data_IF_338852893897
#
_entry.id   IF_338852893897
#
_cell.length_a   1.000
_cell.length_b   1.000
_cell.length_c   1.000
_cell.angle_alpha   90.00
_cell.angle_beta   90.00
_cell.angle_gamma   90.00
#
_symmetry.space_group_name_H-M   'P 1'
#
loop_
_entity.id
_entity.type
_entity.pdbx_description
1 polymer ?
#
# COMPACT_ATOMS: atom_id res chain seq x y z
N UNK A 1 3.14 5.53 -10.51
CA UNK A 1 2.25 5.46 -9.47
C UNK A 1 2.44 3.41 -9.21
N UNK A 2 2.58 2.86 -8.13
CA UNK A 2 2.47 1.67 -7.61
C UNK A 2 1.76 1.23 -6.68
N UNK A 3 0.71 0.10 -6.96
CA UNK A 3 -0.20 -0.19 -6.05
C UNK A 3 0.18 -1.89 -5.62
N UNK A 4 0.20 -1.65 -4.26
CA UNK A 4 0.19 -3.52 -3.77
C UNK A 4 -1.04 -3.87 -3.36
N UNK A 5 -1.00 -5.35 -3.41
CA UNK A 5 -2.81 -5.73 -2.90
C UNK A 5 -2.30 -7.13 -2.66
N UNK A 6 -2.72 -7.18 -1.32
CA UNK A 6 -2.49 -8.48 -0.30
C UNK A 6 -3.20 -9.50 -1.06
N UNK A 7 -4.34 -9.31 -0.90
CA UNK A 7 -5.14 -10.47 -1.71
C UNK A 7 -6.41 -10.46 -2.52
N UNK A 8 -7.51 -11.32 -2.55
CA UNK A 8 -8.09 -11.45 -3.48
C UNK A 8 -9.74 -10.80 -3.04
N UNK A 9 -10.02 -10.59 -1.85
CA UNK A 9 -11.80 -10.38 -1.00
C UNK A 9 -12.00 -9.07 -1.28
N UNK A 10 -13.19 -8.64 -1.55
CA UNK A 10 -13.79 -7.18 -1.97
C UNK A 10 -13.27 -6.11 -1.06
N UNK A 11 -13.59 -6.43 -0.20
CA UNK A 11 -12.51 -5.64 0.96
C UNK A 11 -11.14 -4.67 1.19
N UNK A 12 -10.70 -5.69 -0.07
CA UNK A 12 -9.18 -5.23 0.04
C UNK A 12 -8.71 -5.19 -1.28
N UNK A 13 -9.81 -5.40 -2.24
CA UNK A 13 -9.76 -4.90 -3.87
C UNK A 13 -11.14 -5.27 -4.41
N UNK A 14 -11.69 -3.75 -4.46
CA UNK A 14 -12.75 -3.57 -5.08
C UNK A 14 -12.25 -2.75 -6.52
N UNK A 15 -12.44 -3.64 -8.28
CA UNK A 15 -12.08 -3.35 -9.33
C UNK A 15 -13.03 -1.97 -9.58
N UNK A 16 -14.36 -1.65 -9.25
CA UNK A 16 -15.32 -0.62 -9.69
C UNK A 16 -14.76 0.79 -9.03
N UNK A 17 -14.30 0.60 -8.13
CA UNK A 17 -13.15 1.96 -7.40
C UNK A 17 -12.22 2.66 -8.35
N UNK A 18 -11.83 1.54 -9.15
CA UNK A 18 -10.68 2.15 -10.56
C UNK A 18 -11.35 2.51 -11.76
N UNK A 19 -12.36 2.38 -11.85
CA UNK A 19 -13.37 2.91 -13.32
C UNK A 19 -13.51 4.63 -13.13
N UNK A 20 -13.19 5.17 -11.85
CA UNK A 20 -13.03 6.43 -11.74
C UNK A 20 -11.48 7.16 -12.31
N UNK A 21 -10.64 6.51 -12.15
CA UNK A 21 -8.91 6.77 -12.63
C UNK A 21 -9.55 7.09 -14.67
N UNK A 22 -10.32 6.71 -15.38
CA UNK A 22 -11.05 6.94 -16.65
C UNK A 22 -11.23 8.00 -17.09
N UNK A 23 -10.50 8.24 -18.66
CA UNK A 23 -10.86 9.37 -19.27
C UNK A 23 -11.99 10.10 -19.05
N UNK A 24 -12.81 11.20 -18.32
CA UNK A 24 -13.58 11.63 -18.22
C UNK A 24 -14.11 11.95 -16.99
N UNK A 25 -13.41 10.75 -15.86
CA UNK A 25 -12.95 11.45 -14.05
C UNK A 25 -11.86 11.73 -14.12
N UNK A 26 -10.68 11.32 -14.49
CA UNK A 26 -9.83 12.07 -14.09
C UNK A 26 -8.88 13.21 -14.56
N UNK A 27 -8.41 14.16 -14.04
CA UNK A 27 -7.68 15.19 -14.47
C UNK A 27 -6.30 14.43 -15.78
N UNK A 28 -5.65 14.79 -16.80
CA UNK A 28 -4.34 14.65 -17.40
C UNK A 28 -3.32 15.23 -16.86
N UNK A 29 -2.16 14.85 -16.98
CA UNK A 29 -1.87 13.42 -17.29
C UNK A 29 -2.41 12.52 -16.33
N UNK A 30 -2.79 11.36 -16.80
CA UNK A 30 -3.22 9.66 -16.02
C UNK A 30 -1.71 9.11 -15.49
N UNK A 31 -1.02 9.17 -15.05
CA UNK A 31 0.02 8.26 -14.67
C UNK A 31 -0.39 7.11 -14.72
N UNK A 32 0.55 6.20 -15.21
CA UNK A 32 0.60 4.69 -15.50
C UNK A 32 0.69 3.91 -13.68
N UNK A 33 -0.15 3.58 -13.25
CA UNK A 33 0.06 2.84 -11.95
C UNK A 33 0.44 1.22 -12.06
N UNK A 34 1.58 0.71 -11.88
CA UNK A 34 2.19 -0.35 -11.20
C UNK A 34 0.72 -1.36 -10.65
N UNK A 35 0.71 -2.00 -10.87
CA UNK A 35 -0.39 -2.92 -10.18
C UNK A 35 0.27 -4.56 -9.69
N UNK A 36 0.62 -4.30 -8.72
CA UNK A 36 1.36 -5.53 -7.67
C UNK A 36 0.70 -6.42 -6.91
N UNK A 37 0.62 -8.07 -7.61
CA UNK A 37 -0.19 -8.58 -6.97
C UNK A 37 0.01 -10.00 -7.08
N UNK A 38 -0.24 -11.29 -6.58
CA UNK A 38 -0.16 -12.49 -7.28
C UNK A 38 -1.31 -12.82 -8.29
N UNK A 39 -0.97 -13.77 -8.87
CA UNK A 39 -2.02 -14.02 -10.53
C UNK A 39 -3.32 -14.35 -10.10
N UNK A 40 -3.54 -14.92 -9.11
CA UNK A 40 -5.03 -15.23 -8.25
C UNK A 40 -5.52 -14.03 -8.01
N UNK A 41 -4.90 -12.98 -7.16
CA UNK A 41 -5.03 -11.64 -6.97
C UNK A 41 -5.31 -10.84 -8.66
N UNK A 42 -4.57 -10.47 -9.12
CA UNK A 42 -4.38 -9.66 -10.15
C UNK A 42 -5.61 -10.44 -11.43
N UNK A 43 -6.30 -11.80 -11.68
CA UNK A 43 -7.22 -12.26 -12.22
C UNK A 43 -8.47 -11.70 -11.48
N UNK A 44 -8.59 -10.92 -10.69
CA UNK A 44 -10.02 -10.71 -9.86
C UNK A 44 -9.91 -8.99 -10.79
N UNK A 45 -9.40 -8.20 -11.33
CA UNK A 45 -9.45 -7.08 -12.15
C UNK A 45 -10.96 -7.07 -13.02
N UNK A 46 -12.28 -7.66 -12.77
CA UNK A 46 -12.96 -7.73 -13.18
C UNK A 46 -14.07 -6.83 -12.62
N UNK A 47 -15.06 -6.04 -12.61
CA UNK A 47 -16.00 -5.04 -12.40
C UNK A 47 -17.26 -6.18 -11.42
N UNK A 48 -17.70 -5.58 -10.43
CA UNK A 48 -18.95 -6.21 -10.04
C UNK A 48 -20.04 -6.91 -10.70
N UNK A 49 -19.95 -7.12 -11.94
CA UNK A 49 -21.04 -7.82 -12.61
C UNK A 49 -19.99 -8.82 -13.86
N UNK A 50 -19.06 -8.67 -13.42
CA UNK A 50 -18.38 -10.02 -13.43
C UNK A 50 -17.45 -9.35 -15.37
N UNK A 51 -17.80 -8.01 -15.88
CA UNK A 51 -17.00 -7.94 -16.91
C UNK A 51 -15.64 -7.71 -16.55
N UNK A 52 -14.34 -7.52 -17.13
CA UNK A 52 -13.13 -7.45 -17.54
C UNK A 52 -12.49 -6.34 -17.33
N UNK A 53 -12.01 -5.58 -16.44
CA UNK A 53 -11.83 -4.58 -16.71
C UNK A 53 -10.61 -3.97 -17.53
N UNK A 54 -10.70 -3.48 -18.24
CA UNK A 54 -9.35 -3.15 -19.34
C UNK A 54 -8.43 -2.14 -18.74
N UNK A 55 -7.47 -3.33 -18.56
CA UNK A 55 -6.36 -2.15 -17.56
C UNK A 55 -5.52 -1.04 -18.09
N UNK A 56 -5.51 -1.41 -19.60
CA UNK A 56 -4.84 0.01 -20.34
C UNK A 56 -5.87 0.73 -20.33
N UNK A 57 -7.12 0.80 -20.57
CA UNK A 57 -8.21 1.63 -20.26
C UNK A 57 -8.17 2.52 -19.29
N UNK A 58 -7.43 1.95 -18.13
CA UNK A 58 -7.39 2.11 -16.42
C UNK A 58 -6.10 2.90 -16.26
N UNK A 59 -5.05 2.77 -17.04
CA UNK A 59 -3.72 3.13 -17.14
C UNK A 59 -3.18 2.16 -16.25
N UNK A 60 -3.38 1.04 -16.10
CA UNK A 60 -2.76 0.12 -15.29
C UNK A 60 -1.77 -0.82 -16.22
N UNK A 61 -0.57 -1.24 -15.44
CA UNK A 61 0.49 -2.20 -15.42
C UNK A 61 0.22 -2.94 -14.71
N UNK A 62 -0.32 -4.37 -14.72
CA UNK A 62 -0.27 -5.31 -13.75
C UNK A 62 0.57 -5.82 -14.15
N UNK A 63 1.57 -6.48 -12.86
CA UNK A 63 2.92 -7.28 -12.76
C UNK A 63 2.26 -8.53 -11.68
N UNK A 64 2.46 -9.47 -11.83
CA UNK A 64 1.82 -10.42 -11.38
C UNK A 64 3.14 -11.05 -10.56
N UNK A 65 3.42 -11.52 -9.51
CA UNK A 65 4.38 -12.15 -8.33
C UNK A 65 4.24 -13.16 -7.83
N UNK A 66 5.34 -13.76 -7.20
CA UNK A 66 5.40 -15.19 -6.27
C UNK A 66 5.74 -14.61 -4.99
N UNK A 67 5.23 -15.42 -4.07
CA UNK A 67 6.06 -15.61 -2.81
C UNK A 67 7.61 -15.72 -2.58
N UNK A 68 8.14 -14.96 -1.46
CA UNK A 68 9.73 -14.90 -2.24
C UNK A 68 10.12 -14.10 -2.99
N UNK A 69 9.39 -13.64 -4.46
CA UNK A 69 10.17 -12.40 -4.99
C UNK A 69 10.49 -11.17 -4.65
N UNK A 70 11.22 -10.42 -5.32
CA UNK A 70 11.92 -8.96 -4.64
C UNK A 70 11.52 -8.37 -6.43
N UNK A 71 10.87 -7.62 -6.43
CA UNK A 71 10.59 -6.72 -7.28
C UNK A 71 11.07 -5.62 -7.14
N UNK A 72 11.62 -5.06 -7.94
CA UNK A 72 11.81 -2.77 -7.72
C UNK A 72 11.23 -2.49 -8.83
N UNK A 73 10.35 -1.21 -8.18
CA UNK A 73 9.23 -0.51 -8.45
C UNK A 73 10.19 0.83 -8.31
N UNK A 74 9.27 1.78 -9.36
CA UNK A 74 9.96 3.02 -9.77
C UNK A 74 7.94 3.96 -9.62
N UNK A 75 8.69 5.03 -9.03
CA UNK A 75 7.20 6.10 -8.79
C UNK A 75 8.06 7.16 -8.99
N UNK A 76 7.10 8.13 -9.28
CA UNK A 76 7.45 9.39 -9.68
C UNK A 76 7.94 9.80 -11.03
N UNK A 77 8.70 10.53 -10.99
CA UNK A 77 9.01 11.19 -12.95
C UNK A 77 8.08 11.93 -13.72
N UNK A 78 8.49 11.79 -15.02
CA UNK A 78 7.69 12.39 -16.16
C UNK A 78 7.01 11.01 -16.66
N UNK A 79 5.85 12.21 -16.68
CA UNK A 79 4.60 10.83 -16.98
C UNK A 79 4.37 11.22 -18.54
N UNK A 80 4.25 10.22 -19.36
CA UNK A 80 3.49 9.86 -21.00
C UNK A 80 2.18 10.83 -20.72
N UNK A 81 1.96 11.70 -21.53
CA UNK A 81 0.27 11.93 -21.49
C UNK A 81 -0.74 10.44 -21.96
N UNK A 82 -1.74 10.63 -21.87
CA UNK A 82 -2.70 10.12 -22.17
C UNK A 82 -3.59 10.11 -23.59
N UNK A 83 -3.59 9.75 -24.98
CA UNK A 83 -4.05 10.62 -25.73
C UNK A 83 -5.37 10.64 -25.72
N UNK A 84 -6.20 9.81 -24.99
CA UNK A 84 -7.46 9.38 -24.58
C UNK A 84 -7.92 10.59 -23.67
N UNK A 85 -7.14 11.04 -22.77
CA UNK A 85 -7.16 12.29 -21.42
C UNK A 85 -7.02 13.38 -22.33
N UNK A 86 -7.63 13.87 -23.28
CA UNK A 86 -7.66 15.55 -23.51
C UNK A 86 -7.77 16.35 -22.45
N UNK A 87 -6.28 17.42 -22.52
CA UNK A 87 -6.68 18.59 -21.65
C UNK A 87 -8.52 18.94 -21.84
N UNK A 88 -9.04 19.51 -20.55
CA UNK A 88 -10.49 19.76 -20.34
C UNK A 88 -10.83 20.80 -21.72
N UNK A 89 -11.57 20.16 -22.76
CA UNK A 89 -11.97 21.32 -23.73
C UNK A 89 -13.12 22.02 -22.62
N UNK A 90 -12.92 23.05 -22.83
CA UNK A 90 -13.37 24.20 -21.80
C UNK A 90 -14.95 24.03 -23.10
N UNK A 91 -15.77 23.69 -22.60
CA UNK A 91 -17.58 23.57 -23.04
C UNK A 91 -17.46 24.66 -22.95
N UNK A 92 -17.42 25.42 -24.45
CA UNK A 92 -18.39 26.42 -24.26
C UNK A 92 -19.88 25.91 -24.58
N UNK A 93 -20.43 26.84 -23.40
CA UNK A 93 -22.11 26.33 -23.16
C UNK A 93 -23.07 26.80 -24.56
N UNK A 94 -22.88 25.53 -25.28
CA UNK A 94 -23.98 26.59 -26.32
C UNK A 94 -25.14 26.01 -25.80
N UNK A 95 -26.13 26.97 -25.43
CA UNK A 95 -27.34 26.71 -24.81
C UNK A 95 -28.05 26.82 -23.19
N UNK A 96 -27.01 27.51 -22.67
CA UNK A 96 -27.43 27.60 -21.04
C UNK A 96 -27.39 29.01 -21.17
N UNK A 97 -28.99 29.91 -20.51
CA UNK A 97 -29.23 31.03 -20.36
C UNK A 97 -28.20 31.76 -19.61
N UNK A 98 -27.65 32.82 -19.55
CA UNK A 98 -26.60 33.71 -19.33
C UNK A 98 -26.88 33.84 -17.72
N UNK A 99 -25.86 32.93 -16.75
CA UNK A 99 -26.20 33.34 -15.58
C UNK A 99 -25.05 34.39 -15.80
N UNK A 100 -25.76 35.75 -14.69
CA UNK A 100 -25.19 36.84 -14.65
C UNK A 100 -23.72 37.38 -14.87
N UNK A 101 -22.79 37.85 -15.41
CA UNK A 101 -21.47 38.00 -15.38
C UNK A 101 -20.49 38.14 -13.98
N UNK A 102 -19.84 36.88 -13.84
CA UNK A 102 -19.01 36.47 -12.97
C UNK A 102 -18.07 37.33 -13.69
N UNK A 103 -16.74 37.98 -12.84
CA UNK A 103 -15.67 38.54 -13.99
C UNK A 103 -14.59 37.74 -14.76
N UNK A 104 -14.65 38.08 -16.13
CA UNK A 104 -13.68 36.91 -16.30
C UNK A 104 -12.19 36.72 -15.84
N UNK A 105 -11.41 35.71 -15.67
CA UNK A 105 -10.35 35.20 -15.60
C UNK A 105 -9.47 36.01 -16.70
N UNK A 106 -8.41 36.12 -16.21
CA UNK A 106 -7.23 36.69 -16.65
C UNK A 106 -6.50 35.93 -17.84
N UNK A 107 -6.40 36.14 -19.17
CA UNK A 107 -6.10 35.75 -20.13
C UNK A 107 -4.79 34.73 -19.69
N UNK A 108 -5.14 33.42 -20.45
CA UNK A 108 -3.86 32.46 -21.26
C UNK A 108 -2.95 32.44 -20.21
N UNK A 109 -2.71 31.95 -19.03
CA UNK A 109 -1.77 31.40 -18.62
C UNK A 109 -1.36 30.00 -19.33
N UNK A 110 -0.84 29.71 -20.65
CA UNK A 110 -0.89 28.50 -20.55
C UNK A 110 0.10 27.77 -19.51
N UNK A 111 -0.34 27.33 -18.80
CA UNK A 111 -0.27 26.21 -17.60
C UNK A 111 0.72 25.19 -18.30
N UNK A 112 2.14 25.03 -18.26
CA UNK A 112 2.51 24.22 -18.92
C UNK A 112 2.79 23.08 -17.76
N UNK A 113 1.71 22.32 -18.11
CA UNK A 113 2.28 21.34 -17.19
C UNK A 113 3.47 20.30 -17.29
N UNK A 114 4.58 20.55 -16.60
CA UNK A 114 5.44 20.28 -16.45
C UNK A 114 5.43 19.28 -15.37
N UNK A 115 4.64 18.24 -15.33
CA UNK A 115 3.53 16.45 -14.85
C UNK A 115 5.34 16.52 -13.66
N UNK A 116 6.78 16.74 -13.94
CA UNK A 116 7.90 16.02 -13.60
C UNK A 116 7.56 16.01 -11.88
N UNK A 117 6.90 14.53 -11.38
CA UNK A 117 6.58 14.43 -9.83
C UNK A 117 8.33 13.85 -9.71
N UNK A 118 8.73 14.10 -8.29
CA UNK A 118 10.03 13.39 -7.48
C UNK A 118 10.29 11.94 -7.55
N UNK A 119 11.29 11.96 -8.04
CA UNK A 119 11.38 10.30 -8.79
C UNK A 119 11.77 9.62 -7.34
N UNK A 120 11.16 8.21 -7.22
CA UNK A 120 11.39 7.07 -6.21
C UNK A 120 11.49 5.96 -6.56
N UNK A 121 12.36 5.56 -5.60
CA UNK A 121 12.73 4.04 -5.90
C UNK A 121 12.75 2.98 -4.99
N UNK A 122 11.80 1.73 -4.97
CA UNK A 122 11.90 0.76 -4.11
C UNK A 122 11.72 -0.73 -4.35
N UNK A 123 12.64 -1.21 -3.48
CA UNK A 123 12.32 -3.25 -3.39
C UNK A 123 11.94 -3.58 -2.33
N UNK A 124 10.69 -4.12 -3.20
CA UNK A 124 9.33 -5.01 -2.35
C UNK A 124 9.85 -6.71 -2.51
N UNK A 125 9.54 -7.60 -1.11
CA UNK A 125 9.68 -8.93 -0.96
C UNK A 125 8.34 -8.60 -0.97
N UNK A 126 7.92 -10.00 -1.66
CA UNK A 126 6.69 -10.33 -1.16
C UNK A 126 6.67 -11.55 -0.31
N UNK A 127 5.98 -12.05 0.85
CA UNK A 127 6.04 -12.96 1.66
C UNK A 127 4.36 -13.30 1.86
N UNK A 128 4.46 -14.54 2.09
CA UNK A 128 2.78 -15.62 2.01
C UNK A 128 2.57 -15.14 3.71
N UNK A 129 0.86 -14.55 3.49
CA UNK A 129 0.28 -14.69 3.97
C UNK A 129 -0.25 -15.82 4.53
N UNK A 130 -0.62 -16.09 6.07
CA UNK A 130 -1.43 -17.11 6.88
C UNK A 130 -2.54 -16.48 6.67
N UNK A 131 -3.07 -16.37 5.70
CA UNK A 131 -4.39 -15.71 5.27
C UNK A 131 -5.49 -16.26 4.10
N UNK A 132 -6.68 -16.14 3.56
CA UNK A 132 -7.29 -16.98 2.98
C UNK A 132 -7.32 -18.09 2.63
N UNK A 133 -7.34 -18.82 1.29
CA UNK A 133 -7.43 -20.62 0.79
C UNK A 133 -5.51 -20.57 0.55
N UNK A 134 -5.52 -21.41 0.64
CA UNK A 134 -4.07 -21.05 -0.10
C UNK A 134 -4.15 -21.28 -1.82
N UNK A 135 -5.09 -21.24 -2.38
CA UNK A 135 -5.01 -21.16 -3.60
C UNK A 135 -5.28 -19.77 -4.22
N UNK A 136 -5.61 -18.69 -2.96
CA UNK A 136 -5.93 -17.22 -3.49
C UNK A 136 -4.48 -16.81 -3.56
N UNK A 137 -3.10 -17.29 -2.59
CA UNK A 137 -2.24 -17.00 -2.62
C UNK A 137 -2.01 -15.17 -1.96
N UNK A 138 -2.58 -15.39 -0.32
CA UNK A 138 -2.41 -14.26 0.09
C UNK A 138 -1.39 -13.56 0.32
N UNK A 139 -0.69 -11.90 0.21
CA UNK A 139 0.90 -11.51 0.85
C UNK A 139 0.55 -10.87 1.74
N UNK A 140 1.56 -10.40 2.26
CA UNK A 140 1.87 -9.14 2.93
C UNK A 140 3.59 -8.93 2.48
N UNK A 141 3.97 -7.41 2.89
CA UNK A 141 4.74 -7.08 1.78
C UNK A 141 6.11 -6.54 3.05
N UNK A 142 7.89 -6.69 2.23
CA UNK A 142 8.42 -5.80 2.85
C UNK A 142 8.98 -4.34 2.01
N UNK A 143 8.90 -3.41 2.28
CA UNK A 143 9.23 -2.25 1.28
C UNK A 143 10.30 -1.66 1.79
N UNK A 144 11.34 -1.29 0.86
CA UNK A 144 12.35 -0.70 1.14
C UNK A 144 12.60 0.32 -0.06
N UNK A 145 12.45 1.15 0.77
CA UNK A 145 12.55 2.46 -0.34
C UNK A 145 14.37 2.89 -0.87
N UNK A 146 14.28 2.85 -1.70
CA UNK A 146 16.72 3.17 -2.10
C UNK A 146 16.18 4.49 -2.87
N UNK A 147 15.78 4.98 -3.62
CA UNK A 147 15.88 6.44 -3.97
C UNK A 147 14.54 7.20 -3.41
N UNK A 148 14.64 8.34 -2.72
CA UNK A 148 14.31 9.82 -2.78
C UNK A 148 14.55 11.00 -1.73
N UNK A 149 13.74 12.06 -2.01
CA UNK A 149 14.59 13.19 -0.96
C UNK A 149 14.56 12.90 0.40
N UNK A 150 13.31 12.05 0.87
CA UNK A 150 12.90 11.76 2.24
C UNK A 150 14.07 10.77 2.72
N UNK A 151 14.63 10.16 1.97
CA UNK A 151 15.94 9.25 2.49
C UNK A 151 16.94 10.42 3.56
N UNK A 152 17.28 9.55 4.36
CA UNK A 152 18.62 10.38 4.95
C UNK A 152 20.01 10.04 4.76
N UNK A 153 20.77 11.08 4.45
CA UNK A 153 21.91 10.67 3.77
C UNK A 153 21.87 9.52 2.54
N UNK A 154 21.05 9.57 2.12
CA UNK A 154 20.89 8.50 1.21
C UNK A 154 20.27 7.23 1.71
N UNK A 155 20.73 6.70 2.79
CA UNK A 155 20.44 5.13 3.72
C UNK A 155 18.88 4.85 2.86
N UNK A 156 18.79 3.74 2.52
CA UNK A 156 17.62 3.01 2.18
C UNK A 156 16.77 2.84 3.97
N UNK A 157 15.79 3.26 3.34
CA UNK A 157 14.29 2.91 4.79
C UNK A 157 13.41 2.01 4.12
N UNK A 158 13.45 0.90 5.07
CA UNK A 158 12.44 -0.27 5.08
C UNK A 158 11.27 -0.57 6.15
N UNK A 159 10.41 -0.85 5.67
CA UNK A 159 9.17 -0.96 6.55
C UNK A 159 8.71 -2.87 5.98
N UNK A 160 8.36 -3.42 7.52
CA UNK A 160 7.66 -4.67 6.99
C UNK A 160 6.44 -4.02 7.09
N UNK A 161 5.36 -4.55 6.58
CA UNK A 161 3.75 -4.20 6.00
C UNK A 161 3.04 -5.40 6.28
N UNK A 162 2.56 -6.20 7.53
CA UNK A 162 2.07 -7.55 7.62
C UNK A 162 0.52 -7.58 7.62
N UNK A 163 -0.31 -7.19 7.35
CA UNK A 163 -1.85 -6.62 7.26
C UNK A 163 -2.85 -8.34 7.01
N UNK A 164 -3.83 -8.53 7.18
CA UNK A 164 -4.32 -9.68 6.64
C UNK A 164 -3.63 -11.00 6.92
N UNK A 165 -2.73 -11.30 8.06
CA UNK A 165 -2.04 -12.67 8.24
C UNK A 165 -2.59 -13.48 9.61
N UNK A 166 -2.87 -14.45 9.99
CA UNK A 166 -2.43 -14.74 11.04
C UNK A 166 -0.57 -15.24 11.26
N UNK A 167 -0.25 -15.42 12.32
CA UNK A 167 1.22 -15.96 12.87
C UNK A 167 1.46 -16.33 11.51
N UNK A 168 2.70 -15.74 11.07
CA UNK A 168 3.41 -15.93 10.05
C UNK A 168 4.22 -17.37 9.68
N UNK A 169 4.21 -17.96 8.26
CA UNK A 169 4.63 -19.62 7.95
C UNK A 169 5.37 -19.74 8.32
N UNK A 170 6.13 -20.39 8.57
CA UNK A 170 7.54 -21.09 8.26
C UNK A 170 8.38 -20.61 6.51
N UNK A 171 7.76 -20.44 5.77
CA UNK A 171 8.16 -19.96 4.68
C UNK A 171 8.48 -18.75 4.65
N UNK A 172 7.26 -17.96 5.59
CA UNK A 172 7.77 -16.25 5.82
C UNK A 172 8.91 -15.80 6.70
N UNK A 173 9.16 -16.88 7.37
CA UNK A 173 10.41 -16.45 8.34
C UNK A 173 11.69 -17.13 7.90
N UNK A 174 11.32 -18.31 6.76
CA UNK A 174 13.01 -18.15 6.07
C UNK A 174 13.07 -17.15 5.31
N UNK A 175 11.91 -16.39 4.51
CA UNK A 175 12.35 -15.27 3.51
C UNK A 175 13.06 -13.97 4.40
N UNK A 176 12.34 -13.88 5.80
CA UNK A 176 12.81 -12.75 7.04
C UNK A 176 14.33 -13.19 7.14
N UNK A 177 14.82 -14.41 7.55
CA UNK A 177 16.10 -14.97 7.66
C UNK A 177 16.82 -14.73 6.87
N UNK A 178 16.23 -14.86 5.50
CA UNK A 178 17.34 -14.37 3.96
C UNK A 178 17.38 -13.16 4.07
N UNK A 179 16.63 -12.30 4.53
CA UNK A 179 16.97 -10.60 4.45
C UNK A 179 17.65 -10.11 5.79
N UNK A 180 17.63 -10.81 6.51
CA UNK A 180 18.49 -10.07 8.18
C UNK A 180 19.97 -11.26 7.78
N UNK A 181 20.09 -11.95 6.84
CA UNK A 181 21.14 -12.88 6.37
C UNK A 181 21.89 -11.73 5.53
N UNK A 182 21.03 -11.23 4.39
CA UNK A 182 21.12 -10.32 3.96
C UNK A 182 22.03 -8.42 4.14
N UNK A 183 21.91 -8.51 5.59
CA UNK A 183 22.20 -7.13 6.40
C UNK A 183 20.79 -6.46 5.90
N UNK A 184 19.75 -6.40 5.83
CA UNK A 184 18.06 -5.86 5.84
C UNK A 184 17.98 -5.68 7.28
N UNK A 185 17.49 -4.62 7.49
CA UNK A 185 16.80 -4.24 8.90
C UNK A 185 15.91 -3.13 8.56
N UNK A 186 14.55 -2.95 9.46
CA UNK A 186 13.50 -2.66 9.35
C UNK A 186 13.44 -1.31 10.31
N UNK A 187 13.18 -0.09 9.77
CA UNK A 187 12.79 1.06 10.60
C UNK A 187 11.09 0.93 11.36
N UNK A 188 10.60 0.15 11.02
CA UNK A 188 9.42 0.04 10.96
C UNK A 188 8.55 -1.38 10.94
N UNK A 189 7.96 -2.03 11.81
CA UNK A 189 7.21 -2.93 11.45
C UNK A 189 5.29 -3.25 11.90
N UNK A 190 4.68 -3.14 11.10
CA UNK A 190 3.19 -2.89 11.15
C UNK A 190 2.77 -4.46 10.93
N UNK A 191 1.92 -4.78 12.19
CA UNK A 191 1.07 -6.03 11.87
C UNK A 191 -0.16 -6.32 12.37
N UNK A 192 -0.77 -7.07 11.86
CA UNK A 192 -2.41 -7.14 11.67
C UNK A 192 -2.88 -7.67 13.58
N UNK A 193 -3.55 -7.08 14.15
CA UNK A 193 -4.48 -7.46 15.49
C UNK A 193 -5.93 -7.48 15.71
N UNK A 194 -6.20 -7.53 14.46
CA UNK A 194 -7.66 -7.85 14.25
C UNK A 194 -8.19 -8.56 15.30
N UNK A 195 -7.99 -9.79 16.07
CA UNK A 195 -8.47 -10.11 17.11
C UNK A 195 -8.43 -9.58 18.02
N UNK A 196 -7.22 -8.24 18.48
CA UNK A 196 -7.59 -7.75 19.62
C UNK A 196 -7.39 -8.43 20.86
N UNK A 197 -7.87 -8.44 22.06
CA UNK A 197 -7.94 -9.13 23.14
C UNK A 197 -8.64 -10.12 22.88
N UNK A 198 -8.83 -11.15 21.79
CA UNK A 198 -9.85 -12.16 21.30
C UNK A 198 -8.45 -13.40 21.70
N UNK A 199 -9.27 -14.43 21.51
CA UNK A 199 -8.23 -15.56 21.88
C UNK A 199 -7.20 -15.54 20.44
N UNK A 200 -6.27 -16.62 20.50
CA UNK A 200 -4.90 -16.71 19.37
C UNK A 200 -5.60 -17.10 17.99
N UNK A 201 -5.06 -16.13 17.23
CA UNK A 201 -6.42 -16.75 15.50
C UNK A 201 -5.20 -17.42 14.84
N UNK A 202 -5.23 -18.06 13.53
CA UNK A 202 -4.65 -18.74 12.79
C UNK A 202 -4.76 -17.67 11.65
N UNK A 203 -6.10 -17.12 10.85
CA UNK A 203 -6.01 -15.95 9.72
C UNK A 203 -5.62 -14.78 10.38
N UNK A 204 -5.79 -14.24 11.57
CA UNK A 204 -5.23 -12.79 11.86
C UNK A 204 -4.82 -13.37 13.42
N UNK A 205 -4.47 -12.11 13.99
CA UNK A 205 -3.38 -12.35 14.80
C UNK A 205 -4.27 -11.22 16.22
N UNK A 206 -4.21 -11.87 17.79
CA UNK A 206 -4.67 -11.14 18.88
C UNK A 206 -3.05 -10.49 18.96
N UNK A 207 -3.47 -9.95 20.01
CA UNK A 207 -2.29 -8.98 20.59
C UNK A 207 -1.06 -9.49 21.31
N UNK A 208 -1.67 -10.23 21.69
CA UNK A 208 -0.25 -11.47 22.32
C UNK A 208 0.17 -11.63 20.92
N UNK A 209 -0.02 -12.40 20.24
CA UNK A 209 0.45 -12.37 19.05
C UNK A 209 1.28 -11.57 18.49
N UNK A 210 0.81 -10.46 18.48
CA UNK A 210 1.18 -9.37 17.49
C UNK A 210 2.72 -8.91 18.49
N UNK A 211 2.45 -8.97 20.04
CA UNK A 211 3.90 -8.80 20.95
C UNK A 211 5.06 -9.74 21.06
N UNK A 212 4.30 -11.30 20.50
CA UNK A 212 5.34 -11.89 19.95
C UNK A 212 5.98 -12.00 18.91
N UNK A 213 5.52 -11.40 17.47
CA UNK A 213 5.82 -11.44 16.61
C UNK A 213 7.08 -10.55 16.06
N UNK A 214 6.54 -9.33 17.46
CA UNK A 214 7.78 -7.58 17.32
C UNK A 214 8.87 -8.23 18.17
N UNK A 215 8.55 -9.19 19.10
CA UNK A 215 9.54 -10.02 19.92
C UNK A 215 10.54 -10.52 19.03
N UNK A 216 10.54 -11.67 18.20
CA UNK A 216 10.93 -12.82 17.34
C UNK A 216 11.24 -11.72 15.93
N UNK A 217 10.98 -10.65 15.59
CA UNK A 217 11.40 -9.84 14.57
C UNK A 217 12.55 -9.19 15.22
N UNK A 218 12.64 -8.56 16.27
CA UNK A 218 13.59 -8.31 17.07
C UNK A 218 15.15 -9.26 17.54
N UNK A 219 14.56 -9.88 17.99
CA UNK A 219 15.52 -11.49 18.23
C UNK A 219 16.05 -12.13 17.10
N UNK A 220 15.87 -11.89 15.77
CA UNK A 220 16.32 -12.20 14.44
C UNK A 220 17.14 -10.91 13.78
N UNK A 221 17.08 -9.63 14.49
CA UNK A 221 18.01 -8.58 14.03
C UNK A 221 17.53 -7.93 12.73
N UNK A 222 16.00 -8.04 12.81
CA UNK A 222 15.35 -7.85 11.79
C UNK A 222 15.24 -6.43 11.94
N UNK A 223 14.96 -5.98 12.85
CA UNK A 223 14.31 -4.49 13.44
C UNK A 223 15.57 -3.65 13.87
N UNK A 224 16.16 -2.08 13.46
CA UNK A 224 16.75 -1.28 13.67
C UNK A 224 16.33 -1.29 15.33
N UNK A 225 17.50 -0.88 16.05
CA UNK A 225 17.57 -0.42 17.59
C UNK A 225 16.07 0.34 17.88
N UNK A 226 15.68 1.58 16.91
CA UNK A 226 15.04 2.84 16.83
C UNK A 226 13.88 2.37 15.89
N UNK A 227 13.66 1.30 15.89
CA UNK A 227 12.28 0.76 15.04
C UNK A 227 11.17 0.69 15.79
N UNK A 228 9.96 1.48 14.52
CA UNK A 228 8.98 1.56 15.30
C UNK A 228 8.14 0.15 15.08
N UNK A 229 7.69 -0.31 16.13
CA UNK A 229 6.26 -1.26 16.03
C UNK A 229 5.22 -1.17 16.12
N UNK A 230 4.13 -2.02 15.61
CA UNK A 230 3.07 -0.88 15.15
C UNK A 230 2.08 -2.46 15.13
N UNK A 231 0.98 -1.95 16.15
CA UNK A 231 -0.23 -2.84 16.06
C UNK A 231 -1.13 -2.07 15.33
N UNK A 232 -1.83 -2.77 13.86
CA UNK A 232 -2.83 -2.62 12.95
C UNK A 232 -3.96 -3.39 12.50
N UNK A 233 -4.95 -2.71 11.96
CA UNK A 233 -5.52 -3.52 11.29
C UNK A 233 -6.56 -4.36 12.35
N UNK A 234 -7.33 -3.21 12.80
CA UNK A 234 -8.27 -3.81 14.00
C UNK A 234 -9.73 -3.99 13.55
N UNK A 235 -10.17 -5.23 14.56
CA UNK A 235 -11.79 -5.39 13.75
C UNK A 235 -12.45 -5.28 15.11
N UNK A 236 -13.59 -4.46 15.17
CA UNK A 236 -14.31 -4.06 16.26
C UNK A 236 -14.58 -4.90 17.13
N UNK A 237 -14.61 -6.09 17.24
CA UNK A 237 -15.07 -7.08 17.42
C UNK A 237 -14.42 -7.10 18.93
N UNK A 238 -13.01 -7.11 18.92
CA UNK A 238 -12.21 -7.59 19.75
C UNK A 238 -11.13 -6.55 20.44
N UNK A 239 -11.30 -5.69 20.02
CA UNK A 239 -10.42 -4.00 20.02
C UNK A 239 -11.06 -2.72 21.12
N UNK A 240 -10.36 -2.86 22.11
CA UNK A 240 -10.61 -1.79 23.36
C UNK A 240 -10.44 -0.60 22.89
N UNK A 241 -11.04 0.08 23.29
CA UNK A 241 -10.54 1.75 23.30
C UNK A 241 -9.74 1.81 23.33
N UNK A 242 -9.13 3.22 22.18
CA UNK A 242 -7.62 3.49 22.21
C UNK A 242 -6.84 4.08 22.83
N UNK A 243 -7.21 4.73 23.83
CA UNK A 243 -6.74 5.06 24.98
C UNK A 243 -6.13 3.60 26.10
N UNK A 244 -7.07 2.89 26.15
CA UNK A 244 -6.87 1.55 26.73
C UNK A 244 -5.98 0.31 25.89
N UNK A 245 -5.87 0.43 24.64
CA UNK A 245 -4.80 -0.37 23.41
C UNK A 245 -3.50 0.23 23.74
N UNK A 246 -3.78 1.55 23.60
CA UNK A 246 -2.37 2.55 24.32
C UNK A 246 -1.26 1.83 25.03
N UNK A 247 -2.39 2.19 26.11
CA UNK A 247 -2.15 1.97 27.63
C UNK A 247 -1.26 0.36 27.77
N UNK A 248 -2.27 -0.95 27.55
CA UNK A 248 -1.99 -1.90 27.51
C UNK A 248 -0.56 -2.67 26.43
N UNK A 249 -0.66 -1.96 25.44
CA UNK A 249 0.80 -2.40 24.46
C UNK A 249 1.52 -1.32 24.49
N UNK A 250 1.83 -0.16 25.02
CA UNK A 250 3.06 0.14 25.49
C UNK A 250 3.86 -0.13 26.21
N UNK A 251 3.56 -1.13 27.35
CA UNK A 251 4.64 -1.90 28.18
C UNK A 251 5.59 -2.96 27.46
N UNK A 252 5.00 -3.38 26.27
CA UNK A 252 5.87 -3.82 25.23
C UNK A 252 6.45 -3.20 23.97
N UNK A 253 6.92 -1.81 24.24
CA UNK A 253 7.12 -0.67 23.28
C UNK A 253 6.51 -0.83 22.08
N UNK A 254 4.99 -1.47 21.64
CA UNK A 254 4.45 -1.54 20.84
C UNK A 254 3.06 -0.43 20.58
N UNK A 255 3.15 0.74 19.48
CA UNK A 255 2.07 1.02 19.73
C UNK A 255 0.60 0.62 18.53
N UNK A 256 -0.58 1.01 19.15
CA UNK A 256 -1.76 1.04 18.24
C UNK A 256 -1.68 1.82 16.94
N UNK A 257 -2.13 1.41 15.64
CA UNK A 257 -2.13 2.64 15.03
C UNK A 257 -3.35 3.08 15.38
N UNK A 258 -3.82 4.26 14.46
CA UNK A 258 -4.79 4.83 14.41
C UNK A 258 -4.81 5.69 12.92
N UNK A 259 -6.15 6.08 12.53
CA UNK A 259 -6.33 7.13 11.72
C UNK A 259 -5.51 8.47 11.65
N UNK A 260 -4.90 9.04 10.30
CA UNK A 260 -4.28 10.13 10.70
C UNK A 260 -2.83 10.03 11.23
N UNK A 261 -2.13 9.08 11.64
CA UNK A 261 -1.03 8.50 12.20
C UNK A 261 -0.05 8.57 11.29
N UNK A 262 1.40 9.50 11.50
CA UNK A 262 2.39 9.80 11.11
C UNK A 262 3.89 9.27 11.62
N UNK A 263 4.26 8.78 11.14
CA UNK A 263 5.73 8.27 11.56
C UNK A 263 6.65 8.86 10.57
N UNK A 264 8.13 8.57 10.92
CA UNK A 264 9.13 8.12 10.41
C UNK A 264 9.73 6.67 10.55
N UNK A 265 10.32 6.37 9.90
CA UNK A 265 10.84 5.22 9.22
C UNK A 265 12.63 5.59 8.86
N UNK A 266 13.13 5.11 10.11
CA UNK A 266 14.52 4.78 9.90
C UNK A 266 15.52 4.11 8.92
N UNK A 267 16.57 4.24 9.14
CA UNK A 267 17.18 3.37 7.98
C UNK A 267 17.22 1.91 8.75
#
# INVERSE_FOLDING_TARGET
QAILITHLHDDHLDPTGFLWRGAGFALPPLPVAEVIGTAPTLGRLHDREGKALDPAGLRFAPRPVSHGERVSVSTGGTHDPDPRVRPGRTRTSDGAPPLASLPTPPESNTLGFLTATVARSYDIVVLPASHARPDEQASFFVVRQTLGPELTHGQPATVLYATDTGPFSDEAWNILDQLAHDGWTFGASIIDATLGLGGPGTAHMNLEQVVWHQGELGRRALLSPDAGRFAHHFSHNGTPPHQELTAHLAQFGVMPSHDGLVTHVGP
#
